data_IF_146872310958
#
_entry.id   IF_146872310958
#
_cell.length_a   1.000
_cell.length_b   1.000
_cell.length_c   1.000
_cell.angle_alpha   90.00
_cell.angle_beta   90.00
_cell.angle_gamma   90.00
#
_symmetry.space_group_name_H-M   'P 1'
#
loop_
_entity.id
_entity.type
_entity.pdbx_description
1 polymer ?
#
# COMPACT_ATOMS: atom_id res chain seq x y z
N UNK A 1 4.88 -14.40 -19.96
CA UNK A 1 3.15 -14.63 -19.48
C UNK A 1 2.61 -15.23 -20.48
N UNK A 2 1.79 -16.16 -19.95
CA UNK A 2 0.50 -16.92 -20.89
C UNK A 2 -0.38 -15.55 -21.25
N UNK A 3 -0.71 -15.38 -22.44
CA UNK A 3 -1.45 -14.48 -23.37
C UNK A 3 -3.31 -14.32 -22.17
N UNK A 4 -3.77 -15.83 -21.50
CA UNK A 4 -4.57 -15.45 -20.33
C UNK A 4 -4.79 -14.83 -19.70
N UNK A 5 -3.60 -15.44 -18.93
CA UNK A 5 -3.33 -14.34 -17.36
C UNK A 5 -3.01 -12.89 -17.87
N UNK A 6 -2.62 -12.13 -18.97
CA UNK A 6 -2.06 -11.15 -19.41
C UNK A 6 -3.91 -10.33 -19.44
N UNK A 7 -4.96 -11.04 -20.21
CA UNK A 7 -6.43 -10.28 -20.30
C UNK A 7 -7.10 -10.78 -19.16
N UNK A 8 -6.54 -11.46 -17.86
CA UNK A 8 -7.63 -11.54 -16.96
C UNK A 8 -7.15 -10.70 -15.84
N UNK A 9 -5.51 -10.29 -15.94
CA UNK A 9 -4.56 -9.27 -15.39
C UNK A 9 -5.52 -7.82 -15.44
N UNK A 10 -5.18 -7.48 -16.91
CA UNK A 10 -5.83 -6.34 -17.66
C UNK A 10 -7.24 -6.23 -17.20
N UNK A 11 -8.44 -7.46 -17.41
CA UNK A 11 -9.75 -7.40 -16.75
C UNK A 11 -9.60 -6.37 -15.83
N UNK A 12 -9.25 -7.47 -14.73
CA UNK A 12 -9.15 -7.56 -12.93
C UNK A 12 -8.57 -6.12 -12.73
N UNK A 13 -7.54 -5.44 -13.68
CA UNK A 13 -7.26 -4.02 -13.30
C UNK A 13 -8.36 -2.82 -13.90
N UNK A 14 -9.24 -3.14 -14.73
CA UNK A 14 -10.35 -2.32 -15.49
C UNK A 14 -11.15 -1.93 -14.18
N UNK A 15 -11.76 -2.82 -13.40
CA UNK A 15 -12.62 -3.46 -12.64
C UNK A 15 -12.92 -2.65 -11.09
N UNK A 16 -10.70 -1.91 -11.12
CA UNK A 16 -11.03 -1.02 -10.20
C UNK A 16 -11.53 0.25 -10.23
N UNK A 17 -11.84 0.87 -8.93
CA UNK A 17 -12.37 1.86 -9.01
C UNK A 17 -10.87 3.14 -9.51
N UNK A 18 -11.28 4.62 -9.72
CA UNK A 18 -10.54 5.21 -10.27
C UNK A 18 -9.49 6.20 -9.21
N UNK A 19 -10.17 5.65 -7.72
CA UNK A 19 -9.47 6.38 -6.61
C UNK A 19 -8.73 5.36 -6.46
N UNK A 20 -8.43 4.64 -6.49
CA UNK A 20 -7.50 3.22 -6.21
C UNK A 20 -5.75 3.64 -6.15
N UNK A 21 -4.71 3.76 -5.31
CA UNK A 21 -3.58 4.10 -5.32
C UNK A 21 -2.71 3.03 -5.80
N UNK A 22 -2.01 3.47 -7.16
CA UNK A 22 -1.38 2.48 -8.20
C UNK A 22 0.10 2.67 -8.08
N UNK A 23 0.74 3.92 -7.46
CA UNK A 23 2.04 3.93 -6.26
C UNK A 23 1.56 5.17 -5.42
N UNK A 24 2.88 4.43 -4.26
CA UNK A 24 2.94 5.13 -3.68
C UNK A 24 5.00 5.44 -3.18
N UNK A 25 5.32 6.89 -3.90
CA UNK A 25 6.41 7.41 -3.37
C UNK A 25 6.81 8.39 -2.19
N UNK A 26 7.96 8.37 -1.40
CA UNK A 26 8.16 9.56 -0.80
C UNK A 26 8.88 10.41 -1.34
N UNK A 27 8.26 11.45 -1.09
CA UNK A 27 8.97 12.35 -2.00
C UNK A 27 9.47 13.79 -1.14
N UNK A 28 9.77 13.51 0.84
CA UNK A 28 9.95 14.15 1.78
C UNK A 28 9.78 14.04 2.80
N UNK A 29 10.66 14.13 3.56
CA UNK A 29 10.36 14.10 5.06
C UNK A 29 10.60 15.78 5.51
N UNK A 30 9.53 15.45 6.76
CA UNK A 30 9.20 16.47 7.55
C UNK A 30 9.41 16.41 8.83
N UNK A 31 9.77 17.46 9.72
CA UNK A 31 10.14 17.27 11.30
C UNK A 31 8.96 17.95 11.76
N UNK A 32 7.59 17.36 12.36
CA UNK A 32 6.83 17.79 13.46
C UNK A 32 7.60 17.80 14.58
N UNK A 33 6.98 19.41 15.41
CA UNK A 33 7.73 19.73 16.48
C UNK A 33 6.24 20.29 17.47
N UNK A 34 6.19 19.57 18.38
CA UNK A 34 4.78 19.68 19.37
C UNK A 34 5.62 19.53 21.16
N UNK A 35 4.31 18.72 21.75
CA UNK A 35 5.22 18.42 23.06
C UNK A 35 6.07 17.19 22.91
N UNK A 36 6.64 16.55 21.22
CA UNK A 36 7.65 15.93 21.31
C UNK A 36 7.91 15.94 19.84
N UNK A 37 9.01 16.15 19.48
CA UNK A 37 9.55 15.98 18.18
C UNK A 37 9.70 14.35 17.29
N UNK A 38 9.37 14.85 16.38
CA UNK A 38 8.80 13.27 15.38
C UNK A 38 9.35 13.46 13.49
N UNK A 39 9.42 12.86 13.21
CA UNK A 39 9.63 12.67 11.44
C UNK A 39 8.13 12.24 11.16
N UNK A 40 7.60 13.07 9.75
CA UNK A 40 6.95 12.32 8.69
C UNK A 40 7.38 12.22 8.23
N UNK A 41 6.69 11.06 6.92
CA UNK A 41 7.00 11.14 5.47
C UNK A 41 6.33 11.57 4.93
N UNK A 42 6.52 12.65 3.88
CA UNK A 42 5.23 13.16 3.07
C UNK A 42 5.56 12.56 1.68
N UNK A 43 4.45 11.68 1.46
CA UNK A 43 4.69 10.80 0.55
C UNK A 43 3.42 11.22 -0.78
N UNK A 44 4.40 11.00 -2.00
CA UNK A 44 3.30 11.59 -3.56
C UNK A 44 2.63 10.42 -3.74
N UNK A 45 1.13 10.26 -3.78
CA UNK A 45 0.47 9.31 -4.07
C UNK A 45 0.01 9.16 -5.33
N UNK A 46 -0.34 8.55 -6.59
CA UNK A 46 -0.55 8.68 -7.75
C UNK A 46 -2.00 7.62 -7.92
N UNK A 47 -3.27 7.86 -8.10
CA UNK A 47 -4.33 6.89 -8.40
C UNK A 47 -4.23 6.39 -9.95
N UNK A 48 -5.41 5.22 -9.81
CA UNK A 48 -5.57 4.84 -11.20
C UNK A 48 -6.22 5.75 -12.65
N UNK A 49 -7.25 6.64 -11.49
CA UNK A 49 -7.53 7.73 -12.30
C UNK A 49 -6.49 9.01 -13.29
N UNK A 50 -4.94 8.83 -12.37
CA UNK A 50 -4.41 9.84 -12.77
C UNK A 50 -4.47 11.00 -11.70
N UNK A 51 -5.09 11.15 -10.56
CA UNK A 51 -4.99 11.88 -9.52
C UNK A 51 -3.82 11.85 -8.63
N UNK A 52 -2.96 12.55 -8.40
CA UNK A 52 -2.25 12.88 -7.48
C UNK A 52 -2.40 13.67 -5.75
N UNK A 53 -1.96 12.91 -4.88
CA UNK A 53 -1.98 13.66 -3.21
C UNK A 53 -0.77 13.32 -2.90
N UNK A 54 -1.01 14.39 -2.08
CA UNK A 54 0.36 14.21 -0.79
C UNK A 54 -0.72 13.45 0.40
N UNK A 55 0.28 12.44 1.27
CA UNK A 55 -0.12 11.94 2.46
C UNK A 55 1.19 12.33 3.45
N UNK A 56 0.89 12.59 4.65
CA UNK A 56 1.58 12.75 5.97
C UNK A 56 1.54 11.45 6.61
N UNK A 57 3.08 11.00 6.83
CA UNK A 57 2.69 9.39 7.42
C UNK A 57 4.26 9.17 8.49
N UNK A 58 4.15 9.40 10.22
CA UNK A 58 5.02 8.79 10.39
C UNK A 58 5.16 7.08 10.72
N UNK A 59 6.35 6.65 10.87
CA UNK A 59 6.46 5.43 10.53
C UNK A 59 5.79 4.61 11.72
N UNK A 60 5.12 5.02 13.05
CA UNK A 60 4.36 3.91 13.81
C UNK A 60 3.39 3.84 12.84
N UNK A 61 2.41 4.14 12.19
CA UNK A 61 1.71 4.40 11.54
C UNK A 61 1.79 3.63 10.22
N UNK A 62 2.36 2.67 9.91
CA UNK A 62 3.10 1.88 8.97
C UNK A 62 3.56 0.42 9.54
N UNK A 63 4.24 0.44 10.85
CA UNK A 63 4.27 -0.55 11.86
C UNK A 63 2.93 -0.98 12.31
N UNK A 64 1.85 -0.27 12.60
CA UNK A 64 0.01 -0.58 12.92
C UNK A 64 -0.24 -1.11 11.68
N UNK A 65 0.17 -0.72 10.80
CA UNK A 65 -0.46 -1.40 9.36
C UNK A 65 -0.26 -2.66 9.04
N UNK A 66 1.15 -3.12 8.85
CA UNK A 66 1.49 -3.87 8.89
C UNK A 66 1.03 -5.08 10.03
N UNK A 67 1.17 -4.95 11.35
CA UNK A 67 0.40 -5.88 12.19
C UNK A 67 -0.92 -5.95 11.62
N UNK A 68 -1.34 -5.18 11.34
CA UNK A 68 -2.92 -5.57 11.34
C UNK A 68 -2.99 -6.62 9.80
N UNK A 69 -2.37 -6.56 8.95
CA UNK A 69 -2.13 -6.86 7.64
C UNK A 69 -1.58 -8.56 8.13
N UNK A 70 -0.85 -9.08 8.57
CA UNK A 70 -0.27 -10.24 9.54
C UNK A 70 -1.56 -11.12 10.09
N UNK A 71 -2.50 -10.09 11.15
CA UNK A 71 -3.09 -10.52 11.80
C UNK A 71 -4.45 -11.36 10.63
N UNK A 72 -4.64 -10.69 9.48
CA UNK A 72 -5.78 -10.90 8.66
C UNK A 72 -5.39 -12.00 7.33
N UNK A 73 -4.24 -11.88 7.37
CA UNK A 73 -3.24 -12.49 5.84
C UNK A 73 -2.25 -13.57 6.35
N UNK A 74 -1.88 -13.60 7.68
CA UNK A 74 -0.69 -14.84 8.02
C UNK A 74 -1.00 -16.21 7.52
N UNK A 75 0.24 -16.53 7.21
CA UNK A 75 -0.41 -18.26 6.14
C UNK A 75 -1.02 -19.21 6.91
N UNK A 76 -1.65 -19.19 8.39
CA UNK A 76 -1.99 -19.65 9.18
C UNK A 76 -3.79 -19.32 8.70
N UNK A 77 -4.23 -18.17 8.25
CA UNK A 77 -5.18 -17.78 7.98
C UNK A 77 -5.58 -17.81 6.40
N UNK A 78 -4.92 -18.31 5.77
CA UNK A 78 -4.91 -18.18 4.12
C UNK A 78 -5.53 -19.69 3.46
N UNK A 79 -6.95 -19.25 3.31
CA UNK A 79 -7.72 -20.74 2.88
C UNK A 79 -8.02 -20.24 1.37
N UNK A 80 -7.50 -19.92 0.29
CA UNK A 80 -7.59 -19.74 -1.05
C UNK A 80 -6.75 -19.71 -1.57
N UNK A 81 -7.39 -19.66 -3.28
CA UNK A 81 -6.00 -19.66 -3.76
C UNK A 81 -5.37 -18.29 -4.58
N UNK A 82 -5.82 -17.52 -3.79
CA UNK A 82 -5.30 -15.70 -4.12
C UNK A 82 -4.01 -15.63 -2.85
N UNK A 83 -3.19 -17.14 -2.62
CA UNK A 83 -2.26 -16.32 -1.58
C UNK A 83 -1.29 -15.46 -1.84
N UNK A 84 -1.27 -14.58 -1.39
CA UNK A 84 0.15 -13.00 -1.60
C UNK A 84 0.58 -13.64 -0.35
N UNK A 85 1.99 -13.27 -0.55
CA UNK A 85 2.86 -13.40 0.24
C UNK A 85 3.03 -11.78 0.84
N UNK A 86 2.71 -11.70 2.11
CA UNK A 86 3.26 -10.37 2.68
C UNK A 86 4.41 -9.74 2.52
N UNK A 87 4.87 -8.68 2.14
CA UNK A 87 6.25 -7.75 1.88
C UNK A 87 6.51 -7.58 3.17
N UNK A 88 8.19 -8.46 3.50
CA UNK A 88 8.75 -8.52 4.62
C UNK A 88 8.31 -8.35 5.68
N UNK A 89 7.77 -9.49 6.74
CA UNK A 89 8.15 -9.83 8.21
C UNK A 89 9.63 -10.91 8.26
N UNK A 90 10.71 -10.58 8.35
CA UNK A 90 11.77 -11.45 8.91
C UNK A 90 11.16 -11.84 10.10
#
# INVERSE_FOLDING_TARGET
MSLPRQLRDESDFDQLPNNIPISAAIADIEERTGFSAYYEFVIEVKTKGASKYLIYRRYRRFFTFNEKLQERFSAENQTGPYTCLLPFSR
#
